data_IF_686322802235
#
_entry.id   IF_686322802235
#
_cell.length_a   1.000
_cell.length_b   1.000
_cell.length_c   1.000
_cell.angle_alpha   90.00
_cell.angle_beta   90.00
_cell.angle_gamma   90.00
#
_symmetry.space_group_name_H-M   'P 1'
#
loop_
_entity.id
_entity.type
_entity.pdbx_description
1 polymer ?
#
# COMPACT_ATOMS: atom_id res chain seq x y z
N UNK A 1 15.74 28.45 12.23
CA UNK A 1 14.52 27.46 12.02
C UNK A 1 13.26 27.64 12.60
N UNK A 2 12.56 28.01 11.82
CA UNK A 2 10.91 27.86 11.70
C UNK A 2 10.54 26.44 11.74
N UNK A 3 10.22 26.04 13.07
CA UNK A 3 9.28 24.53 12.61
C UNK A 3 7.70 25.00 12.37
N UNK A 4 7.74 25.31 11.14
CA UNK A 4 6.13 25.20 10.63
C UNK A 4 5.35 24.15 10.82
N UNK A 5 4.89 23.96 10.95
CA UNK A 5 3.83 22.93 11.65
C UNK A 5 3.84 22.27 10.08
N UNK A 6 3.58 20.71 10.39
CA UNK A 6 3.59 20.18 8.70
C UNK A 6 2.26 20.72 8.43
N UNK A 7 1.97 21.11 7.30
CA UNK A 7 0.72 21.65 6.43
C UNK A 7 0.23 20.44 6.50
N UNK A 8 -1.41 19.95 6.92
CA UNK A 8 -1.90 19.18 7.17
C UNK A 8 -1.98 18.81 5.14
N UNK A 9 -0.64 17.93 4.80
CA UNK A 9 -0.80 17.47 3.11
C UNK A 9 -2.13 16.63 2.79
N UNK A 10 -2.27 15.69 3.61
CA UNK A 10 -3.67 14.83 3.65
C UNK A 10 -4.75 15.30 4.62
N UNK A 11 -5.64 15.66 4.01
CA UNK A 11 -7.21 15.99 4.82
C UNK A 11 -7.84 14.82 4.77
N UNK A 12 -8.01 14.50 6.43
CA UNK A 12 -8.96 12.80 6.59
C UNK A 12 -10.51 14.23 5.85
N UNK A 13 -11.48 12.53 5.38
CA UNK A 13 -12.23 12.80 5.16
C UNK A 13 -13.97 12.94 6.80
N UNK A 14 -14.07 14.30 6.56
CA UNK A 14 -15.27 14.55 7.79
C UNK A 14 -16.28 13.04 8.00
N UNK A 15 -16.53 12.04 7.05
CA UNK A 15 -17.50 11.19 7.64
C UNK A 15 -16.37 10.14 7.02
N UNK A 16 -15.36 9.83 8.23
CA UNK A 16 -14.32 8.81 8.48
C UNK A 16 -15.21 8.01 9.74
N UNK A 17 -15.23 6.57 9.88
CA UNK A 17 -14.50 5.70 9.15
C UNK A 17 -15.64 5.37 7.94
N UNK A 18 -14.95 5.24 6.66
CA UNK A 18 -15.90 4.85 5.15
C UNK A 18 -16.60 3.72 5.18
N UNK A 19 -16.11 2.68 5.74
CA UNK A 19 -16.12 1.71 5.94
C UNK A 19 -16.21 0.71 7.27
N UNK A 20 -16.96 0.68 7.84
CA UNK A 20 -16.54 -0.46 9.00
C UNK A 20 -17.15 -2.34 8.95
N UNK A 21 -16.96 -2.58 9.84
CA UNK A 21 -17.22 -4.47 10.14
C UNK A 21 -18.60 -4.50 10.58
N UNK A 22 -19.41 -3.61 10.57
CA UNK A 22 -21.06 -3.35 10.50
C UNK A 22 -21.52 -3.07 9.26
N UNK A 23 -20.91 -3.07 8.41
CA UNK A 23 -21.70 -2.24 7.09
C UNK A 23 -21.18 -4.45 6.22
N UNK A 24 -20.59 -4.78 6.96
CA UNK A 24 -20.24 -6.42 6.07
C UNK A 24 -21.53 -7.39 6.24
N UNK A 25 -22.34 -7.76 5.16
CA UNK A 25 -23.51 -8.54 5.02
C UNK A 25 -22.47 -9.90 5.65
N UNK A 26 -21.77 -10.60 5.96
CA UNK A 26 -21.44 -11.37 6.78
C UNK A 26 -20.61 -11.33 7.91
N UNK A 27 -20.09 -12.14 8.78
CA UNK A 27 -19.21 -11.94 10.10
C UNK A 27 -17.59 -11.41 9.41
N UNK A 28 -17.59 -10.39 10.82
CA UNK A 28 -16.14 -9.68 10.23
C UNK A 28 -15.47 -9.09 11.97
N UNK A 29 -14.47 -9.05 11.86
CA UNK A 29 -13.95 -8.84 13.00
C UNK A 29 -13.53 -7.68 12.89
N UNK A 30 -12.97 -7.47 11.81
CA UNK A 30 -12.02 -5.80 11.60
C UNK A 30 -12.18 -6.20 9.82
N UNK A 31 -11.85 -4.89 8.99
CA UNK A 31 -12.54 -4.47 8.03
C UNK A 31 -11.03 -3.12 7.32
N UNK A 32 -10.13 -3.64 6.71
CA UNK A 32 -8.87 -2.92 6.80
C UNK A 32 -8.02 -2.81 5.73
N UNK A 33 -7.04 -1.95 5.44
CA UNK A 33 -6.01 -2.08 4.32
C UNK A 33 -6.45 -2.63 3.04
N UNK A 34 -7.19 -1.48 2.09
CA UNK A 34 -7.83 -1.97 1.08
C UNK A 34 -7.10 -1.71 -0.43
N UNK A 35 -7.05 -2.39 -1.15
CA UNK A 35 -6.49 -2.02 -2.12
C UNK A 35 -7.39 -1.02 -3.27
N UNK A 36 -7.21 0.19 -3.98
CA UNK A 36 -8.14 1.02 -4.75
C UNK A 36 -8.01 0.96 -5.96
N UNK A 37 -8.77 1.36 -6.96
CA UNK A 37 -9.01 1.80 -8.47
C UNK A 37 -9.98 1.61 -8.77
N UNK A 38 -9.88 2.68 -9.96
CA UNK A 38 -11.23 3.31 -11.03
C UNK A 38 -11.30 1.87 -11.40
N UNK A 39 -13.06 1.56 -11.59
CA UNK A 39 -13.03 0.43 -12.59
C UNK A 39 -14.33 0.67 -12.90
N UNK A 40 -14.74 0.43 -14.38
CA UNK A 40 -16.09 1.04 -14.52
C UNK A 40 -16.89 2.58 -14.36
N UNK A 41 -15.66 3.29 -13.87
CA UNK A 41 -16.77 4.46 -13.35
C UNK A 41 -16.92 4.61 -12.00
N UNK A 42 -16.47 3.59 -11.12
CA UNK A 42 -16.90 3.66 -9.77
C UNK A 42 -15.57 3.18 -9.60
N UNK A 43 -15.47 4.05 -8.05
CA UNK A 43 -14.14 3.40 -7.07
C UNK A 43 -14.44 2.21 -6.46
N UNK A 44 -13.49 1.59 -6.88
CA UNK A 44 -13.31 -0.73 -6.43
C UNK A 44 -12.25 -0.26 -5.23
N UNK A 45 -12.96 -0.95 -4.23
CA UNK A 45 -11.96 -1.25 -3.15
C UNK A 45 -11.83 -2.85 -3.09
N UNK A 46 -10.95 -3.41 -3.10
CA UNK A 46 -10.60 -4.54 -2.76
C UNK A 46 -10.32 -4.95 -1.17
N UNK A 47 -11.05 -4.98 -0.19
CA UNK A 47 -10.95 -4.83 1.28
C UNK A 47 -10.49 -6.21 2.04
N UNK A 48 -9.37 -6.21 2.31
CA UNK A 48 -9.03 -7.03 3.64
C UNK A 48 -10.00 -7.00 4.99
N UNK A 49 -10.56 -8.13 4.63
CA UNK A 49 -11.92 -8.61 6.26
C UNK A 49 -10.67 -9.73 6.82
N UNK A 50 -11.00 -9.28 8.07
CA UNK A 50 -10.45 -10.39 8.95
C UNK A 50 -11.43 -10.88 9.77
N UNK A 51 -12.17 -12.09 9.57
CA UNK A 51 -12.97 -13.22 10.15
C UNK A 51 -12.33 -12.94 11.81
N UNK A 52 -13.73 -13.85 12.44
CA UNK A 52 -13.55 -13.92 13.78
C UNK A 52 -12.63 -15.11 14.85
N UNK A 53 -12.05 -15.73 13.63
CA UNK A 53 -11.02 -16.64 14.34
C UNK A 53 -9.56 -16.26 13.69
N UNK A 54 -9.54 -14.33 13.24
CA UNK A 54 -8.24 -14.05 12.82
C UNK A 54 -7.72 -14.30 11.43
N UNK A 55 -8.47 -15.01 10.63
CA UNK A 55 -7.98 -15.19 9.35
C UNK A 55 -8.17 -14.03 8.31
N UNK A 56 -7.69 -13.87 7.71
CA UNK A 56 -8.03 -12.89 6.79
C UNK A 56 -8.34 -12.94 4.88
N UNK A 57 -9.25 -12.55 4.60
CA UNK A 57 -9.58 -12.95 3.11
C UNK A 57 -9.98 -11.37 2.29
N UNK A 58 -10.05 -11.43 1.25
CA UNK A 58 -10.74 -9.89 0.49
C UNK A 58 -11.93 -9.85 -0.27
N UNK A 59 -12.40 -8.33 0.16
CA UNK A 59 -13.76 -8.20 -0.22
C UNK A 59 -14.15 -7.45 -1.44
N UNK A 60 -14.34 -7.41 -2.17
CA UNK A 60 -15.03 -6.16 -2.88
C UNK A 60 -16.07 -5.17 -2.53
N UNK A 61 -15.85 -3.94 -2.81
CA UNK A 61 -16.76 -3.01 -1.79
C UNK A 61 -16.47 -2.07 -3.54
N UNK A 62 -17.63 -1.53 -3.78
CA UNK A 62 -17.82 -0.65 -4.81
C UNK A 62 -18.83 0.95 -4.49
N UNK A 63 -18.46 2.14 -4.86
CA UNK A 63 -18.76 3.30 -4.56
C UNK A 63 -18.53 4.34 -6.02
N UNK A 64 -19.75 4.81 -5.89
CA UNK A 64 -19.66 5.48 -7.25
C UNK A 64 -18.70 7.00 -7.08
N UNK A 65 -18.85 8.22 -5.65
CA UNK A 65 -18.17 8.53 -5.18
C UNK A 65 -17.22 8.48 -4.26
N UNK A 66 -16.77 7.40 -4.87
CA UNK A 66 -15.53 7.03 -3.43
C UNK A 66 -15.26 6.59 -2.04
N UNK A 67 -16.48 7.23 -1.79
CA UNK A 67 -16.76 8.13 -0.05
C UNK A 67 -18.18 7.23 0.53
N UNK A 68 -19.12 7.13 -0.12
CA UNK A 68 -20.33 6.95 1.02
C UNK A 68 -21.08 5.71 0.14
N UNK A 69 -22.08 4.90 0.11
CA UNK A 69 -22.64 4.45 -0.20
C UNK A 69 -22.50 3.35 -1.00
N UNK A 70 -21.80 2.09 -0.31
CA UNK A 70 -20.76 1.06 -0.70
C UNK A 70 -21.11 -0.09 -0.40
N UNK A 71 -21.63 -0.68 -2.00
CA UNK A 71 -21.92 -2.14 -2.25
C UNK A 71 -21.25 -2.68 -2.30
N UNK A 72 -21.34 -3.29 -1.27
CA UNK A 72 -20.20 -4.93 -0.79
C UNK A 72 -20.24 -6.16 -1.32
N UNK A 73 -19.76 -7.15 -1.64
CA UNK A 73 -20.28 -8.52 -1.89
C UNK A 73 -20.32 -9.19 -1.08
N UNK A 74 -21.88 -9.69 -1.00
CA UNK A 74 -22.18 -10.46 -0.07
C UNK A 74 -21.51 -11.80 0.37
N UNK A 75 -20.22 -11.91 -0.53
CA UNK A 75 -19.26 -13.24 0.48
C UNK A 75 -18.04 -12.69 0.00
N UNK A 76 -17.07 -13.05 0.39
CA UNK A 76 -15.71 -12.74 -0.07
C UNK A 76 -15.21 -13.32 -1.07
N UNK A 77 -14.50 -12.24 -1.69
CA UNK A 77 -14.21 -11.87 -3.54
C UNK A 77 -13.07 -13.16 -3.69
N UNK A 78 -11.75 -12.83 -2.70
CA UNK A 78 -10.78 -13.88 -3.03
C UNK A 78 -10.55 -14.40 -1.57
N UNK A 79 -10.40 -15.85 -1.35
CA UNK A 79 -9.88 -16.24 -0.38
C UNK A 79 -9.06 -17.41 -0.58
N UNK A 80 -8.44 -17.45 0.92
CA UNK A 80 -7.06 -18.61 0.54
C UNK A 80 -7.85 -19.78 0.15
N UNK A 81 -6.76 -20.03 -0.88
CA UNK A 81 -6.87 -21.20 -1.82
C UNK A 81 -6.11 -22.50 -1.24
N UNK A 82 -6.59 -23.68 -0.72
CA UNK A 82 -5.96 -24.73 -0.14
C UNK A 82 -4.72 -25.35 -1.28
N UNK A 83 -4.77 -24.86 -2.39
CA UNK A 83 -3.94 -25.65 -3.27
C UNK A 83 -2.64 -24.78 -3.36
N UNK A 84 -2.86 -23.59 -2.90
CA UNK A 84 -1.80 -22.60 -2.79
C UNK A 84 -1.29 -22.39 -1.20
N UNK A 85 -0.36 -23.29 -0.82
CA UNK A 85 0.28 -23.50 0.85
C UNK A 85 0.50 -22.39 1.49
N UNK A 86 1.11 -21.56 0.49
CA UNK A 86 1.30 -20.51 1.61
C UNK A 86 0.70 -19.24 1.86
N UNK A 87 -0.83 -19.65 1.40
CA UNK A 87 -2.24 -18.68 1.97
C UNK A 87 -3.04 -19.37 3.10
N UNK A 88 -2.53 -20.61 3.80
CA UNK A 88 -3.04 -21.46 4.70
C UNK A 88 -3.28 -20.85 5.64
N UNK A 89 -2.77 -19.50 6.20
CA UNK A 89 -2.77 -18.64 7.17
C UNK A 89 -3.84 -17.30 7.29
N UNK A 90 -4.45 -17.46 5.64
CA UNK A 90 -5.18 -15.79 5.15
C UNK A 90 -4.22 -15.31 3.98
N UNK A 91 -5.11 -14.47 3.46
CA UNK A 91 -4.37 -13.54 2.41
C UNK A 91 -5.07 -11.73 2.56
N UNK A 92 -3.73 -10.91 2.32
CA UNK A 92 -4.13 -9.58 3.53
C UNK A 92 -3.07 -8.37 2.54
N UNK A 93 -3.86 -7.11 2.83
CA UNK A 93 -2.86 -6.32 2.25
C UNK A 93 -3.25 -5.86 0.81
N UNK A 94 -3.82 -5.84 -0.15
CA UNK A 94 -3.83 -6.05 -1.79
C UNK A 94 -3.50 -4.95 -2.01
N UNK A 95 -2.43 -4.84 -2.88
CA UNK A 95 -2.59 -3.30 -4.38
C UNK A 95 -2.63 -3.52 -5.42
N UNK A 96 -3.21 -2.60 -5.97
CA UNK A 96 -4.30 -3.34 -7.36
C UNK A 96 -3.48 -2.13 -8.56
N UNK A 97 -3.17 -2.95 -9.27
CA UNK A 97 -2.65 -2.16 -10.87
C UNK A 97 -3.27 -2.22 -12.01
N UNK A 98 -3.80 -1.66 -12.90
CA UNK A 98 -3.52 -2.14 -14.49
C UNK A 98 -2.43 -2.05 -14.71
N UNK A 99 -2.34 -3.44 -15.52
CA UNK A 99 -1.23 -3.37 -16.59
C UNK A 99 -1.46 -3.45 -18.35
N UNK A 100 -1.06 -2.45 -18.65
CA UNK A 100 -1.78 -2.34 -19.87
C UNK A 100 -0.85 -3.22 -21.02
N UNK A 101 0.07 -3.90 -21.00
CA UNK A 101 0.63 -4.54 -21.63
C UNK A 101 0.12 -6.09 -21.75
N UNK A 102 -0.69 -6.18 -20.43
CA UNK A 102 -1.22 -7.47 -20.33
C UNK A 102 -3.07 -7.50 -20.72
N UNK A 103 -3.61 -6.42 -20.64
CA UNK A 103 -4.81 -5.51 -20.87
C UNK A 103 -5.48 -6.44 -18.90
N UNK A 104 -5.12 -6.63 -18.17
CA UNK A 104 -5.56 -7.39 -16.91
C UNK A 104 -4.77 -6.66 -15.51
N UNK A 105 -6.13 -6.09 -15.15
CA UNK A 105 -5.27 -5.54 -13.81
C UNK A 105 -4.42 -6.89 -12.88
N UNK A 106 -3.36 -6.50 -12.16
CA UNK A 106 -2.60 -7.76 -11.75
C UNK A 106 -2.99 -6.57 -9.83
N UNK A 107 -2.85 -7.51 -8.77
CA UNK A 107 -3.29 -7.71 -7.66
C UNK A 107 -2.09 -8.19 -7.23
N UNK A 108 -0.62 -7.65 -6.10
CA UNK A 108 -0.23 -8.27 -5.06
C UNK A 108 -1.07 -8.02 -3.97
N UNK A 109 -0.10 -9.14 -2.98
CA UNK A 109 -1.57 -9.38 -1.79
C UNK A 109 -0.35 -10.56 -1.12
N UNK A 110 -0.34 -10.46 0.25
CA UNK A 110 0.16 -11.00 0.86
C UNK A 110 -0.31 -12.44 1.33
N UNK A 111 0.67 -13.51 0.85
CA UNK A 111 -0.02 -15.01 1.53
C UNK A 111 0.55 -15.27 2.72
N UNK A 112 0.02 -15.37 3.73
CA UNK A 112 0.92 -15.73 5.01
C UNK A 112 0.60 -17.14 5.30
N UNK A 113 1.72 -17.99 5.64
CA UNK A 113 2.16 -19.71 5.94
C UNK A 113 3.04 -19.61 6.82
N UNK A 114 2.76 -21.03 7.46
CA UNK A 114 4.34 -21.60 7.88
C UNK A 114 5.56 -21.09 7.68
N UNK A 115 5.79 -20.89 6.61
CA UNK A 115 7.32 -20.30 6.12
C UNK A 115 6.98 -18.60 6.13
N UNK A 116 6.22 -18.16 7.28
CA UNK A 116 6.37 -16.66 7.18
C UNK A 116 5.46 -15.92 5.99
N UNK A 117 5.11 -14.87 6.12
CA UNK A 117 4.62 -13.86 5.15
C UNK A 117 5.09 -13.90 3.46
N UNK A 118 4.64 -13.63 2.45
CA UNK A 118 5.44 -13.47 1.07
C UNK A 118 4.58 -13.15 0.20
N UNK A 119 4.99 -12.34 -0.98
CA UNK A 119 3.89 -12.11 -2.01
C UNK A 119 3.32 -12.75 -3.10
N UNK A 120 2.40 -12.34 -3.10
CA UNK A 120 1.46 -13.32 -4.14
C UNK A 120 1.25 -12.68 -4.96
N UNK A 121 0.89 -12.70 -6.54
CA UNK A 121 -0.13 -12.42 -7.41
C UNK A 121 -0.74 -12.88 -7.81
N UNK A 122 -2.00 -12.28 -8.44
CA UNK A 122 -3.77 -12.97 -8.69
C UNK A 122 -3.72 -11.48 -10.00
N UNK A 123 -3.91 -12.04 -10.87
CA UNK A 123 -4.78 -11.35 -12.09
C UNK A 123 -6.41 -11.62 -12.30
N UNK A 124 -6.49 -10.77 -12.99
CA UNK A 124 -8.23 -10.78 -13.39
C UNK A 124 -8.71 -9.60 -14.57
N UNK A 125 -9.56 -9.53 -15.17
CA UNK A 125 -10.24 -8.48 -15.59
C UNK A 125 -11.27 -7.83 -15.38
N UNK A 126 -12.06 -8.36 -14.93
CA UNK A 126 -13.05 -8.05 -14.14
C UNK A 126 -13.86 -7.94 -12.95
N UNK A 127 -12.56 -8.20 -12.04
CA UNK A 127 -12.90 -8.53 -10.80
C UNK A 127 -14.22 -10.09 -10.26
N UNK A 128 -14.07 -10.42 -10.93
CA UNK A 128 -15.12 -11.78 -10.97
C UNK A 128 -14.19 -13.02 -11.00
N UNK A 129 -13.43 -13.17 -12.02
CA UNK A 129 -12.54 -14.16 -11.92
C UNK A 129 -11.01 -14.19 -11.58
N UNK A 130 -10.49 -14.49 -10.69
CA UNK A 130 -9.13 -14.31 -10.58
C UNK A 130 -8.44 -15.50 -10.91
N UNK A 131 -6.94 -15.32 -11.79
CA UNK A 131 -5.90 -16.53 -12.35
C UNK A 131 -4.96 -16.32 -11.03
N UNK A 132 -4.80 -16.51 -9.90
CA UNK A 132 -3.46 -16.92 -9.09
C UNK A 132 -2.50 -17.17 -10.18
N UNK A 133 -1.33 -16.24 -9.81
CA UNK A 133 -0.06 -16.83 -10.77
C UNK A 133 0.68 -17.52 -9.44
N UNK A 134 0.72 -17.42 -8.29
CA UNK A 134 1.20 -17.77 -6.70
C UNK A 134 2.20 -16.68 -6.23
N UNK A 135 3.47 -17.31 -5.52
CA UNK A 135 3.90 -16.25 -5.00
C UNK A 135 5.70 -15.91 -6.26
N UNK A 136 6.04 -14.79 -5.67
CA UNK A 136 6.53 -13.75 -5.93
C UNK A 136 8.47 -13.77 -5.98
N UNK A 137 8.13 -13.92 -4.74
CA UNK A 137 9.10 -13.96 -3.73
C UNK A 137 9.57 -14.61 -2.92
N UNK A 138 10.51 -15.08 -2.28
CA UNK A 138 10.66 -16.22 -1.04
C UNK A 138 10.34 -15.41 0.19
N UNK A 139 9.83 -16.02 1.05
CA UNK A 139 9.40 -14.99 2.59
C UNK A 139 10.68 -15.12 3.67
N UNK A 140 10.81 -14.07 4.49
CA UNK A 140 10.00 -12.92 4.83
C UNK A 140 9.41 -11.58 3.86
N UNK A 141 8.51 -11.52 3.25
CA UNK A 141 8.53 -10.33 2.47
C UNK A 141 7.11 -9.83 2.69
N UNK A 142 6.89 -8.38 2.57
CA UNK A 142 5.25 -7.86 2.89
C UNK A 142 5.40 -6.85 1.72
N UNK A 143 4.43 -5.78 1.54
CA UNK A 143 4.19 -4.28 1.30
C UNK A 143 4.46 -4.20 -0.34
N UNK A 144 4.13 -5.06 -1.12
CA UNK A 144 4.24 -4.98 -2.42
C UNK A 144 3.54 -4.28 -3.67
N UNK A 145 4.01 -3.96 -4.38
CA UNK A 145 3.23 -3.58 -5.76
C UNK A 145 4.04 -3.43 -6.76
N UNK A 146 3.56 -3.52 -7.79
CA UNK A 146 3.88 -3.29 -9.33
C UNK A 146 3.87 -2.07 -9.67
N UNK A 147 4.70 -1.79 -10.54
CA UNK A 147 4.09 -0.12 -11.16
C UNK A 147 3.19 -0.70 -12.38
N UNK A 148 2.54 0.45 -12.29
CA UNK A 148 1.24 0.35 -13.40
C UNK A 148 1.55 0.24 -14.94
N UNK A 149 2.86 -0.05 -15.50
CA UNK A 149 3.53 -0.63 -16.40
C UNK A 149 4.61 -1.06 -16.39
N UNK A 150 5.36 -1.64 -17.58
CA UNK A 150 6.94 -2.01 -17.99
C UNK A 150 7.38 -0.56 -18.10
N UNK A 151 8.46 -0.66 -17.35
CA UNK A 151 9.68 0.12 -17.46
C UNK A 151 10.95 -0.13 -18.15
N UNK A 152 11.33 -0.30 -19.43
CA UNK A 152 12.46 -0.16 -19.93
C UNK A 152 12.46 -2.02 -20.40
N UNK A 153 11.26 -2.49 -20.63
CA UNK A 153 10.58 -3.33 -21.02
C UNK A 153 11.16 -4.58 -20.00
N UNK A 154 10.48 -4.89 -18.77
CA UNK A 154 10.38 -4.92 -17.12
C UNK A 154 9.31 -4.62 -16.64
N UNK A 155 9.06 -5.46 -16.14
CA UNK A 155 7.88 -5.25 -14.72
C UNK A 155 8.83 -5.24 -13.70
N UNK A 156 8.34 -3.93 -13.28
CA UNK A 156 9.09 -3.30 -11.68
C UNK A 156 8.55 -3.54 -10.55
N UNK A 157 9.12 -4.22 -9.47
CA UNK A 157 8.11 -4.65 -8.44
C UNK A 157 8.83 -3.90 -7.30
N UNK A 158 7.80 -3.12 -6.36
CA UNK A 158 8.21 -2.81 -4.86
C UNK A 158 8.44 -3.40 -4.33
N UNK A 159 8.89 -3.94 -2.87
CA UNK A 159 8.34 -5.16 -2.31
C UNK A 159 9.38 -4.80 -0.47
N UNK A 160 8.88 -5.82 0.34
CA UNK A 160 9.60 -5.12 1.73
C UNK A 160 10.28 -6.51 2.13
N UNK A 161 11.19 -7.26 1.96
CA UNK A 161 11.86 -8.33 2.29
C UNK A 161 12.60 -8.24 4.00
N UNK A 162 12.50 -9.12 4.68
CA UNK A 162 12.94 -9.21 6.21
C UNK A 162 14.54 -9.61 5.97
N UNK A 163 15.48 -8.97 5.87
CA UNK A 163 17.16 -9.29 5.72
C UNK A 163 17.88 -9.10 6.96
N UNK A 164 18.07 -9.85 7.84
CA UNK A 164 18.86 -10.25 9.01
C UNK A 164 18.15 -9.19 10.16
N UNK A 165 16.31 -9.91 10.05
CA UNK A 165 15.50 -8.27 10.71
C UNK A 165 15.78 -7.26 10.56
N UNK A 166 16.37 -6.81 9.33
CA UNK A 166 16.39 -5.47 8.97
C UNK A 166 14.90 -5.08 7.66
N UNK A 167 14.11 -4.15 7.57
CA UNK A 167 13.36 -3.78 6.60
C UNK A 167 13.17 -2.53 6.45
N UNK A 168 13.51 -2.98 4.62
CA UNK A 168 13.82 -1.89 3.97
C UNK A 168 12.39 -1.85 2.84
N UNK A 169 12.21 -1.08 1.71
CA UNK A 169 11.95 -0.74 0.73
C UNK A 169 13.10 -1.72 -0.69
N UNK A 170 12.78 -2.30 -1.08
CA UNK A 170 13.12 -2.89 -2.19
C UNK A 170 12.36 -2.81 -3.84
N UNK A 171 13.19 -2.73 -4.74
CA UNK A 171 12.80 -2.78 -6.24
C UNK A 171 13.44 -3.90 -6.55
N UNK A 172 12.75 -4.61 -7.78
CA UNK A 172 13.13 -5.71 -8.17
C UNK A 172 12.32 -5.85 -9.62
N UNK A 173 13.22 -6.53 -10.90
CA UNK A 173 12.65 -6.52 -12.21
C UNK A 173 12.60 -8.02 -12.47
N UNK A 174 11.53 -7.90 -13.52
CA UNK A 174 11.44 -9.15 -14.46
C UNK A 174 11.11 -9.08 -15.61
N UNK A 175 11.10 -10.29 -16.65
CA UNK A 175 10.71 -10.22 -17.81
C UNK A 175 9.30 -10.37 -18.09
N UNK A 176 8.99 -11.63 -17.26
CA UNK A 176 7.15 -12.18 -17.15
C UNK A 176 6.60 -12.36 -16.21
N UNK A 177 6.84 -11.86 -14.76
CA UNK A 177 6.16 -11.53 -13.42
C UNK A 177 6.63 -13.01 -12.71
N UNK A 178 7.05 -13.54 -13.30
CA UNK A 178 7.79 -15.07 -12.44
C UNK A 178 8.86 -15.27 -12.23
N UNK A 179 9.83 -15.12 -13.33
CA UNK A 179 11.42 -15.00 -11.88
C UNK A 179 11.79 -13.29 -12.00
N UNK A 180 12.13 -12.94 -10.72
CA UNK A 180 12.48 -11.52 -10.29
C UNK A 180 14.05 -11.83 -10.11
N UNK A 181 14.87 -10.50 -10.22
CA UNK A 181 16.35 -10.12 -10.78
C UNK A 181 16.57 -8.75 -9.82
N UNK A 182 17.37 -8.53 -9.91
CA UNK A 182 18.11 -7.23 -10.03
C UNK A 182 17.96 -6.37 -8.79
N UNK A 183 17.25 -7.33 -7.82
CA UNK A 183 17.53 -6.51 -7.03
C UNK A 183 17.99 -5.58 -5.67
N UNK A 184 17.33 -4.72 -5.44
CA UNK A 184 18.20 -3.56 -4.59
C UNK A 184 17.44 -2.53 -3.30
N UNK A 185 18.57 -2.30 -2.27
CA UNK A 185 17.36 -1.24 -1.33
C UNK A 185 16.71 -0.17 -2.23
N UNK A 186 15.83 0.51 -2.36
CA UNK A 186 15.38 1.60 -2.88
C UNK A 186 15.13 2.59 -1.37
N UNK A 187 14.66 2.49 -0.57
CA UNK A 187 14.19 2.97 0.76
C UNK A 187 14.76 2.41 2.16
N UNK A 188 15.72 2.77 2.44
CA UNK A 188 16.06 2.19 3.66
C UNK A 188 15.53 2.59 4.88
N UNK A 189 15.07 1.97 5.85
CA UNK A 189 15.05 2.66 7.40
C UNK A 189 16.06 3.61 8.04
N UNK A 190 15.65 4.54 8.69
CA UNK A 190 16.75 5.57 9.18
C UNK A 190 16.69 5.44 10.99
N UNK A 191 17.23 4.64 11.51
CA UNK A 191 17.70 4.86 12.63
C UNK A 191 17.70 5.79 13.52
N UNK A 192 16.98 5.81 14.61
CA UNK A 192 16.97 7.04 15.18
C UNK A 192 15.47 8.24 14.76
N UNK A 193 15.00 8.10 13.49
CA UNK A 193 13.85 8.94 13.08
C UNK A 193 12.49 7.88 13.40
N UNK A 194 11.45 8.91 12.26
CA UNK A 194 10.06 8.35 12.42
C UNK A 194 10.02 7.00 11.89
N UNK A 195 10.58 6.53 10.89
CA UNK A 195 10.59 5.83 9.84
C UNK A 195 11.87 4.48 10.43
N UNK A 196 11.95 4.27 11.73
CA UNK A 196 13.02 3.25 11.89
C UNK A 196 13.63 2.01 12.26
N UNK A 197 12.40 1.77 12.48
CA UNK A 197 12.09 0.81 12.99
C UNK A 197 11.92 -0.65 11.33
N UNK A 198 11.15 -0.21 10.82
CA UNK A 198 10.63 -0.37 9.37
C UNK A 198 10.59 0.79 8.25
N UNK A 199 10.59 0.40 7.22
CA UNK A 199 9.81 1.32 6.24
C UNK A 199 9.30 0.08 4.93
N UNK A 200 7.93 0.31 4.55
CA UNK A 200 6.93 -0.40 3.33
C UNK A 200 6.43 0.44 2.63
N UNK A 201 6.05 -0.36 1.39
CA UNK A 201 5.18 0.42 0.36
C UNK A 201 4.15 0.65 0.99
N UNK A 202 2.78 1.87 0.81
CA UNK A 202 1.62 2.03 1.19
C UNK A 202 0.91 1.64 -0.46
N UNK A 203 0.30 2.63 -0.94
CA UNK A 203 -0.21 2.30 -2.74
C UNK A 203 0.47 2.11 -3.49
N UNK A 204 0.10 1.56 -4.84
CA UNK A 204 0.91 1.37 -5.60
C UNK A 204 1.62 2.83 -5.91
N UNK A 205 2.86 2.95 -6.75
CA UNK A 205 3.72 3.68 -7.54
C UNK A 205 2.38 4.28 -8.63
N UNK A 206 2.56 5.69 -8.06
CA UNK A 206 1.70 6.58 -8.84
C UNK A 206 2.14 7.40 -10.12
N UNK A 207 1.99 7.57 -10.79
CA UNK A 207 3.23 8.00 -12.21
C UNK A 207 2.71 9.40 -12.23
N UNK A 208 3.45 10.79 -11.98
CA UNK A 208 3.17 12.11 -12.39
C UNK A 208 4.96 12.67 -13.43
N UNK A 209 4.31 13.98 -13.84
CA UNK A 209 5.09 14.85 -14.75
C UNK A 209 6.50 14.64 -14.04
N UNK A 210 6.65 14.67 -12.78
CA UNK A 210 7.84 14.43 -11.82
C UNK A 210 8.66 13.46 -11.58
N UNK A 211 7.54 12.35 -12.03
CA UNK A 211 8.50 11.18 -11.25
C UNK A 211 7.31 10.17 -10.92
N UNK A 212 7.52 9.35 -10.28
CA UNK A 212 7.03 8.42 -9.72
C UNK A 212 6.35 8.58 -8.30
N UNK A 213 5.82 9.23 -7.97
CA UNK A 213 4.96 9.45 -6.55
C UNK A 213 4.77 7.96 -5.89
N UNK A 214 6.00 7.73 -4.63
CA UNK A 214 5.74 6.99 -3.21
C UNK A 214 5.28 7.44 -2.59
N UNK A 215 3.96 6.86 -1.65
CA UNK A 215 3.22 6.88 -0.62
C UNK A 215 3.60 5.55 -0.20
N UNK A 216 4.93 5.92 1.24
CA UNK A 216 5.06 4.63 1.92
C UNK A 216 4.83 4.73 3.61
N UNK A 217 4.70 3.50 4.35
CA UNK A 217 4.38 3.58 5.92
C UNK A 217 5.80 3.62 5.73
N UNK A 218 6.10 3.90 7.35
CA UNK A 218 7.25 3.79 8.20
C UNK A 218 7.03 3.93 9.99
N UNK A 219 7.67 2.87 10.35
CA UNK A 219 7.07 2.37 12.20
C UNK A 219 8.14 2.94 12.82
N UNK A 220 8.08 3.27 14.06
CA UNK A 220 8.68 3.61 15.07
C UNK A 220 8.03 2.73 16.12
N UNK A 221 9.10 1.67 16.59
CA UNK A 221 8.66 1.35 18.17
C UNK A 221 8.92 2.07 19.12
N UNK A 222 8.10 2.18 20.20
CA UNK A 222 8.06 2.78 21.46
C UNK A 222 7.55 1.71 22.16
N UNK A 223 7.70 2.20 23.94
CA UNK A 223 7.39 1.27 24.62
C UNK A 223 5.71 1.26 25.12
N UNK A 224 4.73 1.18 24.04
CA UNK A 224 3.32 1.09 24.42
C UNK A 224 3.37 0.20 23.28
N UNK A 225 4.00 -0.03 21.84
CA UNK A 225 4.03 -0.73 20.27
C UNK A 225 4.49 0.28 19.75
N UNK A 226 4.20 -0.61 18.09
CA UNK A 226 4.73 0.71 17.26
C UNK A 226 3.44 1.53 16.79
N UNK A 227 4.21 2.96 16.18
CA UNK A 227 3.67 3.66 15.49
C UNK A 227 3.54 3.61 14.18
N UNK A 228 2.52 3.42 13.62
CA UNK A 228 2.42 3.72 11.72
C UNK A 228 2.29 5.22 11.77
N UNK A 229 3.16 5.37 10.84
CA UNK A 229 2.84 6.91 9.72
C UNK A 229 3.70 6.68 8.65
N UNK A 230 3.24 7.44 7.68
CA UNK A 230 2.80 8.17 6.26
C UNK A 230 4.22 9.03 6.13
N UNK A 231 4.80 8.61 5.39
CA UNK A 231 6.33 9.36 4.26
C UNK A 231 5.96 9.56 2.66
N UNK A 232 6.62 10.25 2.34
CA UNK A 232 6.54 10.40 0.56
C UNK A 232 8.14 10.27 0.02
N UNK A 233 7.91 9.29 -0.89
CA UNK A 233 9.26 9.67 -1.97
C UNK A 233 8.69 10.05 -3.41
N UNK A 234 9.77 10.27 -4.34
CA UNK A 234 9.99 10.59 -5.04
C UNK A 234 10.48 9.95 -6.26
N UNK A 235 10.31 8.75 -7.33
CA UNK A 235 11.49 8.20 -8.02
C UNK A 235 11.23 8.84 -9.27
N UNK A 236 12.92 9.10 -9.86
CA UNK A 236 12.85 8.94 -11.50
C UNK A 236 12.23 8.48 -12.16
N UNK A 237 11.54 8.50 -13.37
CA UNK A 237 10.68 8.05 -14.02
C UNK A 237 11.30 7.19 -15.05
N UNK A 238 12.23 7.15 -15.26
CA UNK A 238 13.13 6.36 -16.30
C UNK A 238 13.44 4.96 -15.44
N UNK A 239 14.27 5.65 -14.22
CA UNK A 239 15.19 4.85 -13.71
C UNK A 239 14.91 5.17 -11.90
N UNK A 240 13.00 4.11 -11.95
CA UNK A 240 12.96 3.85 -10.68
C UNK A 240 13.92 3.66 -9.54
N UNK A 241 14.96 2.91 -9.56
CA UNK A 241 15.70 2.56 -8.55
C UNK A 241 16.30 3.93 -7.99
N UNK A 242 16.03 5.06 -8.65
CA UNK A 242 16.66 6.56 -8.10
C UNK A 242 15.89 7.02 -7.21
N UNK A 243 15.81 7.14 -6.10
CA UNK A 243 14.86 8.20 -4.84
C UNK A 243 15.46 9.71 -5.39
N UNK A 244 14.97 10.79 -6.01
CA UNK A 244 14.89 11.97 -6.61
C UNK A 244 14.64 12.49 -5.18
N UNK A 245 13.98 12.52 -4.11
CA UNK A 245 13.48 13.04 -2.99
C UNK A 245 12.28 12.27 -1.94
N UNK A 246 12.71 12.77 -0.96
CA UNK A 246 12.04 11.56 0.46
C UNK A 246 11.64 12.62 1.35
N UNK A 247 10.60 12.25 2.08
CA UNK A 247 10.32 13.56 2.86
C UNK A 247 11.17 13.24 4.68
N UNK A 248 11.44 14.05 4.96
CA UNK A 248 12.24 14.18 6.43
C UNK A 248 11.32 13.44 7.78
N UNK A 249 9.96 14.28 7.33
CA UNK A 249 8.89 14.21 8.66
C UNK A 249 8.56 13.27 7.57
N UNK A 250 7.30 12.30 8.67
CA UNK A 250 6.11 12.34 8.37
C UNK A 250 4.99 13.41 7.61
N UNK A 251 4.02 12.96 6.54
CA UNK A 251 3.15 13.56 6.08
C UNK A 251 1.49 13.39 6.50
N UNK A 252 1.68 11.51 7.56
CA UNK A 252 0.36 11.48 7.81
C UNK A 252 0.59 10.70 9.08
N UNK A 253 -0.30 11.23 9.97
CA UNK A 253 0.15 9.68 11.34
C UNK A 253 -1.27 9.83 12.32
N UNK A 254 -1.39 8.75 13.05
CA UNK A 254 -2.73 8.83 13.78
C UNK A 254 -2.87 9.51 14.65
N UNK A 255 -4.08 9.86 14.19
CA UNK A 255 -4.70 11.35 15.15
C UNK A 255 -6.22 11.23 15.51
N UNK A 256 -7.28 10.60 14.86
CA UNK A 256 -8.26 10.80 14.97
C UNK A 256 -8.75 8.92 16.30
N UNK A 257 -9.60 9.17 16.77
CA UNK A 257 -9.85 8.19 17.67
C UNK A 257 -10.22 6.99 17.16
N UNK A 258 -10.74 6.97 15.76
CA UNK A 258 -10.42 5.44 15.09
C UNK A 258 -9.05 5.14 14.72
N UNK A 259 -8.10 6.33 14.71
CA UNK A 259 -6.96 5.59 14.46
C UNK A 259 -6.09 5.47 15.71
N UNK A 260 -6.37 6.09 16.99
CA UNK A 260 -5.48 5.33 18.10
C UNK A 260 -6.17 4.54 18.97
N UNK A 261 -7.42 4.04 18.44
CA UNK A 261 -7.94 2.96 19.02
C UNK A 261 -8.40 1.98 17.98
N UNK A 262 -8.06 0.67 18.40
CA UNK A 262 -8.88 -0.76 17.49
C UNK A 262 -8.09 -1.98 18.07
N UNK A 263 -8.25 -2.47 17.38
CA UNK A 263 -7.25 -3.95 17.49
C UNK A 263 -5.55 -4.12 17.47
N UNK A 264 -4.89 -2.86 16.40
CA UNK A 264 -3.59 -2.42 16.49
C UNK A 264 -4.10 -0.50 17.15
N UNK A 265 -3.48 -0.37 17.76
CA UNK A 265 -3.77 1.29 18.30
C UNK A 265 -2.38 2.07 17.45
N UNK A 266 -2.47 3.49 17.25
CA UNK A 266 -1.55 4.24 16.52
C UNK A 266 -1.21 3.59 15.34
N UNK A 267 -2.29 3.50 14.25
CA UNK A 267 -2.07 2.80 12.91
C UNK A 267 -2.64 3.28 11.86
N UNK A 268 -2.13 4.68 11.46
CA UNK A 268 -2.53 4.62 9.62
C UNK A 268 -1.75 3.94 8.78
N UNK A 269 -2.62 3.41 7.52
CA UNK A 269 -1.61 2.50 6.80
C UNK A 269 -2.55 2.51 5.43
N UNK A 270 -2.18 3.24 4.54
CA UNK A 270 -2.43 3.24 3.23
C UNK A 270 -2.15 2.23 2.17
N UNK A 271 -2.85 1.62 1.67
CA UNK A 271 -2.88 0.64 1.06
C UNK A 271 -3.74 0.77 -0.76
N UNK A 272 -3.83 1.55 -0.68
CA UNK A 272 -4.91 1.80 -1.93
C UNK A 272 -4.58 3.56 -2.39
N UNK A 273 -4.91 3.83 -3.70
CA UNK A 273 -4.52 5.90 -4.00
C UNK A 273 -5.40 5.45 -5.52
N UNK A 274 -6.08 6.74 -5.57
CA UNK A 274 -6.74 6.84 -6.55
C UNK A 274 -6.28 8.14 -7.11
N UNK A 275 -5.74 8.46 -8.13
CA UNK A 275 -5.54 9.97 -8.39
C UNK A 275 -6.71 10.52 -9.81
N UNK A 276 -7.77 11.21 -9.63
CA UNK A 276 -8.74 11.86 -10.33
C UNK A 276 -8.00 13.19 -11.11
N UNK A 277 -7.33 12.39 -12.32
CA UNK A 277 -7.08 13.17 -13.18
C UNK A 277 -7.53 14.91 -13.22
N UNK A 278 -8.52 14.63 -13.92
CA UNK A 278 -9.53 15.65 -13.51
C UNK A 278 -8.86 17.00 -13.46
N UNK A 279 -8.70 16.39 -11.75
CA UNK A 279 -9.46 17.33 -10.29
C UNK A 279 -8.07 17.49 -9.55
N UNK A 280 -6.50 16.76 -10.43
CA UNK A 280 -5.75 16.55 -9.49
C UNK A 280 -5.69 16.01 -7.98
N UNK A 281 -6.98 15.57 -7.82
CA UNK A 281 -7.37 15.40 -6.43
C UNK A 281 -6.31 13.80 -5.84
N UNK A 282 -6.21 13.37 -4.91
CA UNK A 282 -5.43 12.12 -4.95
C UNK A 282 -6.36 11.83 -3.32
N UNK A 283 -6.86 10.41 -4.07
CA UNK A 283 -8.20 10.08 -2.59
C UNK A 283 -7.17 8.61 -2.08
N UNK A 284 -6.84 9.01 -0.98
CA UNK A 284 -5.79 7.87 -0.49
C UNK A 284 -6.84 7.54 0.81
N UNK A 285 -7.01 5.94 0.42
CA UNK A 285 -7.79 4.76 1.15
C UNK A 285 -7.06 4.16 1.91
N UNK A 286 -7.00 4.10 3.67
CA UNK A 286 -6.11 3.61 4.37
C UNK A 286 -6.80 2.71 5.64
N UNK A 287 -6.12 2.18 5.82
CA UNK A 287 -6.49 0.93 7.52
C UNK A 287 -6.49 2.04 8.62
N UNK A 288 -7.40 2.19 9.44
CA UNK A 288 -7.19 2.87 10.79
C UNK A 288 -7.10 1.95 11.96
N UNK A 289 -6.28 1.73 12.97
CA UNK A 289 -6.07 0.90 13.71
C UNK A 289 -6.16 -0.91 13.52
N UNK A 290 -6.14 -1.07 12.46
CA UNK A 290 -6.68 -2.28 11.84
C UNK A 290 -7.83 -3.11 12.35
N UNK A 291 -8.86 -1.72 11.74
CA UNK A 291 -10.26 -2.30 12.49
C UNK A 291 -11.08 -1.74 11.34
N UNK A 292 -10.78 -0.35 10.67
CA UNK A 292 -11.50 0.48 9.61
C UNK A 292 -11.04 0.41 8.53
N UNK A 293 -11.87 1.27 7.83
CA UNK A 293 -11.34 1.65 6.04
C UNK A 293 -11.50 3.45 6.74
N UNK A 294 -10.28 4.54 6.14
CA UNK A 294 -10.81 5.56 6.40
C UNK A 294 -10.12 6.26 4.47
N UNK A 295 -10.41 7.62 4.61
CA UNK A 295 -10.68 8.08 3.70
C UNK A 295 -9.50 9.65 3.62
N UNK A 296 -8.59 10.00 3.42
CA UNK A 296 -7.99 11.06 3.34
C UNK A 296 -7.59 11.83 1.63
N UNK A 297 -7.59 13.05 1.34
CA UNK A 297 -7.79 13.73 0.29
C UNK A 297 -6.06 14.64 0.23
N UNK A 298 -5.55 14.72 -0.48
CA UNK A 298 -4.30 15.97 -1.07
C UNK A 298 -4.61 16.02 -2.51
N UNK A 299 -4.08 17.57 -2.75
CA UNK A 299 -3.68 17.97 -3.94
C UNK A 299 -2.45 17.25 -4.42
N UNK A 300 -2.63 17.03 -5.57
CA UNK A 300 -1.59 16.25 -5.62
C UNK A 300 -0.18 17.11 -5.94
N UNK A 301 -0.65 18.55 -7.10
CA UNK A 301 0.48 19.54 -6.91
C UNK A 301 0.79 20.13 -5.04
N UNK A 302 0.24 20.16 -3.99
CA UNK A 302 0.63 20.71 -3.04
C UNK A 302 1.47 19.21 -2.99
N UNK A 303 1.11 18.22 -2.99
CA UNK A 303 2.28 16.18 -2.75
C UNK A 303 3.76 17.18 -3.10
N UNK A 304 3.60 17.20 -4.50
CA UNK A 304 4.81 17.32 -5.33
C UNK A 304 6.01 18.84 -4.89
N UNK A 305 5.03 19.66 -4.46
CA UNK A 305 5.88 21.22 -4.19
C UNK A 305 6.20 20.94 -3.28
N UNK A 306 5.29 19.69 -1.99
CA UNK A 306 6.17 19.47 -1.03
C UNK A 306 7.80 18.83 -0.73
N UNK A 307 7.08 18.06 -1.87
CA UNK A 307 8.43 16.84 -2.20
C UNK A 307 9.60 17.68 -2.94
N UNK A 308 9.23 18.97 -3.77
CA UNK A 308 10.82 19.52 -4.46
C UNK A 308 11.19 20.10 -3.43
N UNK A 309 10.44 20.87 -2.45
CA UNK A 309 11.54 21.31 -1.33
C UNK A 309 12.29 20.62 -0.20
N UNK A 310 11.87 19.43 -0.10
CA UNK A 310 12.77 18.09 0.49
C UNK A 310 14.19 18.02 -0.36
N UNK A 311 14.86 17.57 0.77
CA UNK A 311 16.40 16.84 0.29
C UNK A 311 16.07 16.65 -0.68
N UNK A 312 17.20 16.49 -2.03
CA UNK A 312 17.63 15.42 -2.74
C UNK A 312 18.26 14.05 -1.61
N UNK A 313 17.74 13.29 -2.10
CA UNK A 313 18.86 12.10 -1.84
C UNK A 313 19.68 11.58 -2.64
N UNK A 314 21.01 12.33 -2.20
CA UNK A 314 22.19 11.59 -2.48
C UNK A 314 22.20 10.22 -2.19
N UNK A 315 22.56 9.22 -2.49
CA UNK A 315 22.53 7.91 -2.34
C UNK A 315 24.29 8.41 -1.15
N UNK A 316 24.34 8.09 0.17
CA UNK A 316 25.20 8.07 0.84
C UNK A 316 25.85 7.30 -0.11
N UNK A 317 27.25 7.50 -0.26
CA UNK A 317 28.38 6.46 -1.23
C UNK A 317 28.30 4.85 0.12
N UNK A 318 28.56 4.33 -0.69
CA UNK A 318 28.08 2.84 -0.45
C UNK A 318 29.26 2.76 0.99
N UNK A 319 29.18 2.35 2.09
CA UNK A 319 30.49 1.66 2.84
C UNK A 319 30.39 0.51 1.78
N UNK A 320 32.38 0.61 1.83
CA UNK A 320 32.74 -0.41 1.29
C UNK A 320 32.55 -1.60 2.24
#
# INVERSE_FOLDING_TARGET
MEWRAPSLLFRRYEGNPILTPADWPYPANAVFNPGAIEHEGETLLLVRVEDLRGFSHLTLARSRDGRTNWRIEPRPTLEPDARYKEECWGIEDPRIVWLPERQEYAITYVSFSRGGPLISLALTRDFRDFRRVGPLLPPEDKDASLFPRMIRDRYVLLHRPIIRGEAHIWISTSPDLRYWGEHQILIPARPGWWDSHRVGLGPPPIETPEGWLIIYHGVRVTASGSLYRVGLALLDLDYPWKVIRRTETWVFAPHEDYERRGDVPGVVFPTGAILERSTRLLRLYYGAADTTVCLATAALDEVLEHLKRCPSETLPEAPC
#
